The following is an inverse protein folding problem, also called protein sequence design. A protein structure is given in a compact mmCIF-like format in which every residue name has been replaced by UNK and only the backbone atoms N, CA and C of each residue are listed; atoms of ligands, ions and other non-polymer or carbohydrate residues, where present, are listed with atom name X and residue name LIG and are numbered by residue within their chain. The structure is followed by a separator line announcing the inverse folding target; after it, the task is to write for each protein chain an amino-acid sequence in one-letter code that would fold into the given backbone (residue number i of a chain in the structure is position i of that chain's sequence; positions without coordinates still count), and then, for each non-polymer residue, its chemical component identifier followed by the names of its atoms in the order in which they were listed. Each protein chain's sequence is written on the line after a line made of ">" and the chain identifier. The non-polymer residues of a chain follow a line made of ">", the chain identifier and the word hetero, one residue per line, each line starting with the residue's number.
data_IF_851528853308
#
_entry.id   IF_851528853308
#
_cell.length_a   1.000
_cell.length_b   1.000
_cell.length_c   1.000
_cell.angle_alpha   90.00
_cell.angle_beta   90.00
_cell.angle_gamma   90.00
#
_symmetry.space_group_name_H-M   'P 1'
#
loop_
_entity.id
_entity.type
_entity.pdbx_description
1 polymer ?
#
# COMPACT_ATOMS: atom_id res chain seq x y z
N UNK A 1 15.05 -3.87 -16.64
CA UNK A 1 15.17 -5.20 -16.98
C UNK A 1 14.25 -6.18 -15.80
N UNK A 2 13.22 -7.30 -16.49
CA UNK A 2 11.93 -7.71 -16.21
C UNK A 2 12.81 -9.31 -16.22
N UNK A 3 11.96 -10.23 -15.08
CA UNK A 3 12.29 -11.63 -15.33
C UNK A 3 11.04 -12.31 -16.53
N UNK A 4 11.80 -13.18 -17.04
CA UNK A 4 10.79 -13.33 -18.34
C UNK A 4 10.40 -15.23 -17.42
N UNK A 5 10.99 -15.59 -17.02
CA UNK A 5 10.47 -17.17 -16.69
C UNK A 5 9.87 -17.11 -15.44
N UNK A 6 9.12 -16.43 -15.02
CA UNK A 6 9.00 -16.08 -13.15
C UNK A 6 7.91 -17.38 -12.49
N UNK A 7 7.01 -17.72 -13.85
CA UNK A 7 6.37 -18.93 -13.71
C UNK A 7 6.84 -20.07 -13.91
N UNK A 8 7.93 -20.67 -14.38
CA UNK A 8 8.90 -21.45 -13.81
C UNK A 8 9.82 -21.58 -12.53
N UNK A 9 9.65 -20.50 -11.77
CA UNK A 9 10.53 -20.57 -10.81
C UNK A 9 9.71 -21.07 -9.11
N UNK A 10 10.19 -21.22 -8.51
CA UNK A 10 9.68 -21.44 -7.28
C UNK A 10 9.70 -20.60 -5.82
N UNK A 11 9.33 -19.69 -6.16
CA UNK A 11 9.68 -18.38 -5.14
C UNK A 11 9.73 -18.64 -3.37
N UNK A 12 10.19 -17.64 -2.96
CA UNK A 12 10.07 -17.99 -1.04
C UNK A 12 10.31 -19.02 -0.85
N UNK A 13 11.07 -20.07 -1.52
CA UNK A 13 11.51 -21.16 -0.95
C UNK A 13 13.16 -21.77 -1.36
N UNK A 14 13.94 -22.29 -0.66
CA UNK A 14 15.08 -22.57 -1.05
C UNK A 14 15.11 -24.12 -1.80
N UNK A 15 15.22 -23.66 -3.52
CA UNK A 15 15.55 -24.89 -4.55
C UNK A 15 17.17 -24.75 -5.15
N UNK A 16 17.73 -25.34 -5.15
CA UNK A 16 19.26 -25.17 -5.57
C UNK A 16 19.30 -24.87 -6.97
N UNK A 17 19.90 -24.44 -7.74
CA UNK A 17 20.93 -24.08 -9.10
C UNK A 17 18.98 -23.61 -9.85
N UNK A 18 18.27 -22.43 -9.35
CA UNK A 18 17.08 -22.33 -9.90
C UNK A 18 18.35 -21.14 -11.10
N UNK A 19 17.46 -21.36 -12.03
CA UNK A 19 18.18 -19.94 -13.22
C UNK A 19 16.52 -19.09 -13.66
N UNK A 20 17.26 -17.84 -13.00
CA UNK A 20 16.27 -16.73 -13.03
C UNK A 20 17.13 -16.17 -14.25
N UNK A 21 15.90 -15.45 -15.68
CA UNK A 21 15.87 -15.24 -16.89
C UNK A 21 15.06 -14.34 -16.98
N UNK A 22 15.97 -12.79 -17.57
CA UNK A 22 15.49 -11.53 -18.55
C UNK A 22 15.77 -11.71 -19.03
N UNK A 23 14.30 -10.41 -19.64
CA UNK A 23 13.84 -9.97 -21.40
C UNK A 23 15.11 -9.68 -21.81
N UNK A 24 16.25 -9.51 -21.37
CA UNK A 24 17.13 -8.77 -21.88
C UNK A 24 18.30 -10.12 -22.52
N UNK A 25 17.95 -11.47 -21.61
CA UNK A 25 18.88 -12.51 -22.25
C UNK A 25 19.79 -12.66 -20.85
N UNK A 26 20.44 -12.42 -20.00
CA UNK A 26 20.74 -12.58 -18.64
C UNK A 26 20.14 -13.38 -18.12
N UNK A 27 21.19 -14.43 -17.44
CA UNK A 27 20.26 -15.34 -16.66
C UNK A 27 21.64 -15.37 -15.01
N UNK A 28 20.86 -15.59 -14.17
CA UNK A 28 21.37 -15.44 -12.91
C UNK A 28 20.95 -17.16 -12.13
N UNK A 29 21.73 -17.72 -11.83
CA UNK A 29 21.88 -19.19 -11.24
C UNK A 29 21.88 -18.56 -9.40
N UNK A 30 20.55 -18.89 -9.06
CA UNK A 30 20.41 -18.51 -7.28
C UNK A 30 19.61 -19.77 -6.69
N UNK A 31 20.19 -20.01 -5.73
CA UNK A 31 19.04 -21.11 -4.54
C UNK A 31 17.88 -20.67 -4.01
N UNK A 32 17.81 -19.52 -3.99
CA UNK A 32 16.55 -18.64 -3.59
C UNK A 32 16.09 -17.58 -4.27
N UNK A 33 15.36 -17.85 -4.51
CA UNK A 33 14.09 -16.08 -5.35
C UNK A 33 12.98 -15.57 -3.95
N UNK A 34 13.12 -14.24 -3.84
CA UNK A 34 11.92 -13.46 -3.16
C UNK A 34 11.71 -12.46 -4.15
N UNK A 35 9.85 -12.67 -4.59
CA UNK A 35 9.44 -12.17 -5.39
C UNK A 35 8.46 -11.14 -4.41
N UNK A 36 9.34 -9.56 -4.62
CA UNK A 36 8.55 -8.15 -3.97
C UNK A 36 7.93 -7.65 -5.13
N UNK A 37 7.18 -8.23 -6.65
CA UNK A 37 6.55 -7.48 -7.39
C UNK A 37 4.99 -8.54 -7.12
N UNK A 38 4.33 -7.94 -8.08
CA UNK A 38 2.86 -8.42 -9.12
C UNK A 38 2.08 -8.30 -7.18
N UNK A 39 1.92 -7.54 -6.67
CA UNK A 39 0.71 -7.04 -5.74
C UNK A 39 -0.54 -7.17 -6.43
N UNK A 40 -1.24 -8.24 -6.06
CA UNK A 40 -2.53 -8.28 -6.60
C UNK A 40 -3.77 -7.92 -5.68
N UNK A 41 -4.88 -6.97 -5.62
CA UNK A 41 -5.93 -6.67 -4.64
C UNK A 41 -6.69 -7.98 -3.97
N UNK A 42 -6.56 -7.88 -2.76
CA UNK A 42 -7.58 -9.39 -2.31
C UNK A 42 -9.07 -8.50 -2.04
N UNK A 43 -9.39 -8.96 -3.25
CA UNK A 43 -10.90 -8.52 -3.95
C UNK A 43 -12.16 -10.02 -3.33
N UNK A 44 -11.37 -10.97 -3.10
CA UNK A 44 -12.26 -12.30 -2.76
C UNK A 44 -13.51 -11.75 -1.94
N UNK A 45 -13.31 -10.90 -0.98
CA UNK A 45 -13.95 -10.57 0.11
C UNK A 45 -15.56 -9.49 -0.50
N UNK A 46 -15.40 -9.38 -1.57
CA UNK A 46 -16.24 -8.35 -2.08
C UNK A 46 -17.03 -8.60 -3.94
N UNK A 47 -15.98 -9.18 -4.55
CA UNK A 47 -16.24 -9.20 -5.98
C UNK A 47 -17.52 -9.80 -6.50
N UNK A 48 -17.93 -10.57 -5.49
CA UNK A 48 -19.49 -11.23 -6.17
C UNK A 48 -20.53 -10.54 -5.98
N UNK A 49 -20.38 -9.30 -4.61
CA UNK A 49 -21.48 -8.19 -4.55
C UNK A 49 -21.20 -6.80 -5.33
N UNK A 50 -20.05 -6.75 -5.79
CA UNK A 50 -19.45 -5.79 -5.95
C UNK A 50 -18.76 -5.97 -7.88
N UNK A 51 -18.85 -6.64 -8.23
CA UNK A 51 -18.07 -6.71 -9.43
C UNK A 51 -18.22 -5.65 -10.98
N UNK A 52 -19.28 -5.23 -10.25
CA UNK A 52 -19.52 -4.21 -11.92
C UNK A 52 -19.26 -2.45 -11.74
N UNK A 53 -18.77 -2.79 -9.96
CA UNK A 53 -18.10 -1.74 -9.45
C UNK A 53 -16.84 -1.38 -8.95
N UNK A 54 -16.33 -2.42 -9.67
CA UNK A 54 -14.44 -2.77 -9.79
C UNK A 54 -13.82 -2.20 -10.52
N UNK A 55 -12.45 -1.15 -10.72
CA UNK A 55 -11.72 -1.15 -11.93
C UNK A 55 -11.50 -2.36 -12.25
N UNK A 56 -9.89 -2.20 -13.42
CA UNK A 56 -9.39 -3.66 -14.17
C UNK A 56 -8.78 -4.36 -13.16
N UNK A 57 -7.73 -3.29 -12.25
CA UNK A 57 -7.30 -3.86 -11.23
C UNK A 57 -7.56 -4.66 -9.89
N UNK A 58 -9.23 -4.58 -10.08
CA UNK A 58 -10.11 -5.15 -8.50
C UNK A 58 -10.04 -4.04 -7.81
N UNK A 59 -10.04 -3.14 -7.95
CA UNK A 59 -9.98 -2.51 -6.42
C UNK A 59 -11.73 -1.52 -6.76
N UNK A 60 -12.04 -1.10 -5.83
CA UNK A 60 -14.03 -0.88 -5.42
C UNK A 60 -13.62 0.78 -6.24
N UNK A 61 -14.54 1.74 -6.76
CA UNK A 61 -14.34 2.41 -7.78
C UNK A 61 -14.92 3.46 -6.48
N UNK A 62 -14.16 4.73 -6.22
CA UNK A 62 -15.06 5.49 -5.41
C UNK A 62 -15.23 6.78 -5.49
N UNK A 63 -15.83 7.93 -5.37
CA UNK A 63 -16.33 8.85 -5.18
C UNK A 63 -15.34 9.71 -4.37
N UNK A 64 -15.26 11.39 -5.07
CA UNK A 64 -14.19 11.93 -3.66
C UNK A 64 -15.21 11.50 -2.17
N UNK A 65 -15.31 11.39 -1.58
CA UNK A 65 -15.71 10.99 -0.50
C UNK A 65 -15.49 9.99 -0.12
N UNK A 66 -14.99 8.69 -0.15
CA UNK A 66 -14.42 7.49 -0.68
C UNK A 66 -15.67 6.44 -0.28
N UNK A 67 -17.15 6.93 -0.89
CA UNK A 67 -17.96 5.76 -1.05
C UNK A 67 -17.78 5.36 -2.00
N UNK A 68 -18.19 4.03 -2.12
CA UNK A 68 -18.43 3.40 -3.29
C UNK A 68 -19.71 3.75 -4.35
N UNK A 69 -18.52 4.00 -5.76
CA UNK A 69 -20.15 4.70 -6.54
C UNK A 69 -21.90 3.89 -6.46
N UNK A 70 -22.43 4.44 -6.50
CA UNK A 70 -23.78 4.37 -6.34
C UNK A 70 -24.16 3.65 -4.73
N UNK A 71 -23.89 4.17 -4.10
CA UNK A 71 -23.94 3.76 -2.54
C UNK A 71 -23.22 4.98 -1.78
N UNK A 72 -24.20 5.39 -1.03
CA UNK A 72 -24.33 6.48 0.14
C UNK A 72 -23.87 6.20 0.87
N UNK A 73 -23.55 4.38 2.06
CA UNK A 73 -23.39 4.42 3.12
C UNK A 73 -22.49 2.96 3.08
N UNK A 74 -21.44 2.65 2.06
CA UNK A 74 -20.90 2.10 1.99
C UNK A 74 -19.67 2.68 1.17
N UNK A 75 -18.11 2.58 2.15
CA UNK A 75 -16.99 3.54 1.74
C UNK A 75 -16.09 2.01 1.94
N UNK A 76 -14.98 2.19 1.16
CA UNK A 76 -14.15 1.86 0.59
C UNK A 76 -12.30 2.41 0.86
N UNK A 77 -11.81 1.85 1.29
CA UNK A 77 -10.31 2.74 1.68
C UNK A 77 -8.84 1.59 1.69
N UNK A 78 -8.19 2.38 1.98
CA UNK A 78 -6.38 2.07 1.54
C UNK A 78 -6.45 1.06 0.15
N UNK A 79 -5.77 0.07 0.25
CA UNK A 79 -5.46 -1.00 -0.63
C UNK A 79 -6.30 -1.55 -2.02
N UNK A 80 -7.97 -1.32 -1.09
CA UNK A 80 -8.96 -1.98 -2.25
C UNK A 80 -10.02 -0.49 -2.51
N UNK A 81 -9.70 0.52 -2.32
CA UNK A 81 -10.11 1.69 -2.96
C UNK A 81 -9.10 2.20 -4.47
N UNK A 82 -10.17 2.51 -5.46
CA UNK A 82 -9.59 2.90 -6.63
C UNK A 82 -9.49 4.11 -6.48
N UNK A 83 -8.11 4.56 -5.33
CA UNK A 83 -7.75 6.13 -5.61
C UNK A 83 -6.67 5.98 -6.04
N UNK A 84 -5.96 7.29 -7.22
CA UNK A 84 -4.46 7.00 -7.72
C UNK A 84 -3.46 8.04 -7.47
N UNK A 85 -3.01 6.64 -6.23
CA UNK A 85 -2.08 7.42 -5.42
C UNK A 85 -1.37 5.90 -4.82
N UNK A 86 -0.21 5.43 -4.72
CA UNK A 86 0.91 4.91 -4.07
C UNK A 86 -0.15 3.98 -2.99
N UNK A 87 -0.44 2.10 -2.98
CA UNK A 87 -0.68 1.93 -1.93
C UNK A 87 0.26 1.64 -0.95
N UNK A 88 -0.37 2.61 0.26
CA UNK A 88 0.74 2.37 1.92
C UNK A 88 -0.36 2.39 2.81
N UNK A 89 -0.27 1.97 3.90
CA UNK A 89 -0.73 2.40 5.32
C UNK A 89 -0.50 3.47 5.86
N UNK A 90 0.47 4.50 5.22
CA UNK A 90 -0.04 5.92 5.45
C UNK A 90 -1.00 6.25 5.21
N UNK A 91 -1.14 6.23 3.69
CA UNK A 91 -2.65 6.52 2.89
C UNK A 91 -3.65 6.05 3.87
N UNK A 92 -4.12 4.80 3.68
CA UNK A 92 -5.07 4.41 4.64
C UNK A 92 -5.55 4.79 6.03
N UNK A 93 -4.77 5.44 6.46
CA UNK A 93 -4.74 5.96 7.93
C UNK A 93 -5.98 7.23 7.39
N UNK A 94 -5.11 8.04 6.41
CA UNK A 94 -5.34 9.25 5.82
C UNK A 94 -7.11 9.16 5.42
N UNK A 95 -7.11 8.27 5.03
CA UNK A 95 -8.57 7.73 3.89
C UNK A 95 -9.35 7.53 5.29
N UNK A 96 -9.37 6.70 6.86
CA UNK A 96 -9.74 6.23 7.53
C UNK A 96 -10.42 7.65 8.20
N UNK A 97 -9.24 8.91 8.58
CA UNK A 97 -9.99 10.06 8.96
C UNK A 97 -11.37 10.90 8.33
N UNK A 98 -10.65 11.32 6.66
CA UNK A 98 -12.14 11.02 5.76
C UNK A 98 -13.52 10.10 6.29
N UNK A 99 -13.28 9.15 5.68
CA UNK A 99 -14.57 7.65 6.04
C UNK A 99 -15.22 8.35 7.64
N UNK A 100 -14.38 8.36 8.57
CA UNK A 100 -14.50 8.27 9.96
C UNK A 100 -15.79 9.94 9.90
N UNK A 101 -14.71 10.87 9.71
CA UNK A 101 -15.49 12.18 9.66
C UNK A 101 -17.11 11.95 8.59
N UNK A 102 -17.16 11.26 7.54
CA UNK A 102 -18.24 11.22 6.49
C UNK A 102 -19.17 10.70 7.51
N UNK A 103 -18.88 9.37 7.93
CA UNK A 103 -19.96 8.64 8.47
C UNK A 103 -20.61 9.56 9.49
N UNK A 104 -20.11 10.21 10.96
CA UNK A 104 -20.69 10.93 11.30
C UNK A 104 -21.12 11.89 10.93
N UNK A 105 -20.69 12.93 9.66
CA UNK A 105 -21.60 13.97 9.09
C UNK A 105 -22.73 13.41 8.17
N UNK A 106 -22.78 12.27 7.83
CA UNK A 106 -23.76 11.20 7.30
C UNK A 106 -25.26 11.33 8.85
N UNK A 107 -25.12 10.86 9.80
CA UNK A 107 -25.67 10.80 10.97
C UNK A 107 -25.88 12.06 11.39
N UNK A 108 -25.41 13.22 11.01
CA UNK A 108 -25.15 14.57 11.69
C UNK A 108 -26.03 15.56 10.53
N UNK A 109 -26.31 14.99 9.57
CA UNK A 109 -26.71 15.99 8.58
C UNK A 109 -25.85 17.51 8.20
N UNK A 110 -24.19 16.67 7.93
CA UNK A 110 -23.78 17.76 7.71
C UNK A 110 -22.92 17.59 6.62
N UNK A 111 -22.54 18.65 5.73
CA UNK A 111 -21.81 17.70 4.47
C UNK A 111 -20.74 17.31 4.15
N UNK A 112 -20.68 15.94 3.63
CA UNK A 112 -19.63 15.41 3.35
C UNK A 112 -18.19 16.06 3.44
N UNK A 113 -17.22 15.82 4.06
CA UNK A 113 -15.44 16.20 3.61
C UNK A 113 -15.06 14.78 2.30
N UNK A 114 -14.05 15.81 1.54
CA UNK A 114 -13.74 15.32 0.35
C UNK A 114 -12.17 15.11 0.47
N UNK A 115 -11.67 13.70 0.26
CA UNK A 115 -10.36 12.94 -0.07
C UNK A 115 -10.18 13.59 -1.40
N UNK A 116 -8.49 14.36 -1.54
CA UNK A 116 -8.06 14.37 -2.57
C UNK A 116 -6.38 13.69 -2.00
N UNK A 117 -5.65 13.03 -3.06
CA UNK A 117 -4.11 12.30 -2.75
C UNK A 117 -3.77 14.20 -2.95
N UNK A 118 -2.38 13.95 -1.60
CA UNK A 118 -1.42 14.63 -1.26
C UNK A 118 0.10 14.03 -2.28
N UNK A 119 0.80 15.03 -2.45
CA UNK A 119 1.89 14.86 -2.61
C UNK A 119 2.67 13.58 -2.35
N UNK A 120 3.68 12.85 -3.31
CA UNK A 120 3.83 11.24 -3.14
C UNK A 120 5.43 11.46 -1.95
N UNK A 121 4.90 11.03 -0.21
CA UNK A 121 5.48 10.94 0.51
C UNK A 121 5.64 9.42 0.88
N UNK A 122 7.17 9.20 0.48
CA UNK A 122 7.59 7.94 1.83
C UNK A 122 9.02 7.68 1.74
N UNK A 123 9.34 7.02 3.06
CA UNK A 123 10.47 6.79 3.61
C UNK A 123 10.93 5.16 3.31
N UNK A 124 11.78 4.74 3.02
CA UNK A 124 12.49 3.64 2.22
C UNK A 124 13.88 3.20 3.68
N UNK A 125 13.44 2.74 4.08
CA UNK A 125 14.75 2.00 5.15
C UNK A 125 15.60 1.15 4.55
N UNK A 126 16.56 1.14 4.66
CA UNK A 126 18.03 0.50 4.03
C UNK A 126 18.81 0.08 5.28
N UNK A 127 17.86 -0.50 6.06
CA UNK A 127 18.40 -1.40 7.43
C UNK A 127 18.33 -0.27 8.06
N UNK A 128 18.81 -0.74 9.53
CA UNK A 128 18.88 0.22 11.13
C UNK A 128 19.57 1.61 11.14
N UNK A 129 20.06 1.84 10.17
CA UNK A 129 20.77 3.17 9.93
C UNK A 129 20.74 3.31 8.97
N UNK A 130 20.27 3.29 7.88
CA UNK A 130 20.53 4.16 7.22
C UNK A 130 18.68 3.87 5.97
N UNK A 131 18.44 5.22 5.10
CA UNK A 131 17.69 5.29 4.56
C UNK A 131 17.18 6.42 3.53
N UNK A 132 16.63 6.26 2.62
CA UNK A 132 16.09 7.18 1.99
C UNK A 132 14.30 7.46 1.44
N UNK A 133 14.14 8.80 1.21
CA UNK A 133 12.81 8.65 1.14
C UNK A 133 12.81 10.85 0.33
N UNK A 134 11.33 10.70 -0.13
CA UNK A 134 11.19 11.79 -0.44
C UNK A 134 9.79 12.45 0.24
N UNK A 135 9.43 13.64 0.82
CA UNK A 135 8.64 14.32 1.36
C UNK A 135 8.55 15.68 0.56
N UNK A 136 6.95 15.90 -0.32
CA UNK A 136 6.35 17.09 -0.72
C UNK A 136 7.33 17.47 -1.82
N UNK A 137 8.01 16.19 -2.38
CA UNK A 137 8.90 16.70 -3.57
C UNK A 137 10.35 17.00 -3.57
N UNK A 138 10.65 16.82 -2.12
CA UNK A 138 11.94 17.55 -1.76
C UNK A 138 12.78 15.86 -0.98
N UNK A 139 13.73 15.58 -2.00
CA UNK A 139 14.78 14.17 -1.32
C UNK A 139 14.88 14.42 0.12
N UNK A 140 14.78 13.49 0.85
CA UNK A 140 15.15 13.10 2.51
C UNK A 140 16.15 12.08 2.54
N UNK A 141 17.39 12.54 3.04
CA UNK A 141 18.10 11.34 3.37
C UNK A 141 18.56 10.43 4.46
N UNK A 142 19.86 10.17 4.52
CA UNK A 142 19.65 8.73 6.08
C UNK A 142 19.59 9.43 7.14
N UNK A 143 20.05 10.70 7.29
CA UNK A 143 19.85 11.18 8.76
C UNK A 143 18.12 11.12 9.28
N UNK A 144 17.46 11.96 8.57
CA UNK A 144 15.94 11.88 8.09
C UNK A 144 14.83 10.77 8.80
N UNK A 145 15.66 9.89 7.46
CA UNK A 145 14.84 8.52 7.30
C UNK A 145 15.17 7.52 8.54
N UNK A 146 16.29 7.52 9.09
CA UNK A 146 16.80 6.75 10.08
C UNK A 146 15.89 7.41 11.38
N UNK A 147 16.08 8.54 11.71
CA UNK A 147 15.24 8.90 13.10
C UNK A 147 13.60 8.82 13.12
N UNK A 148 13.14 8.94 11.76
CA UNK A 148 11.85 9.07 11.65
C UNK A 148 11.49 7.31 11.47
N UNK A 149 12.26 6.66 10.44
CA UNK A 149 11.66 5.27 10.32
C UNK A 149 12.83 3.93 10.97
N UNK A 150 13.94 4.29 9.89
CA UNK A 150 14.53 2.98 9.98
C UNK A 150 14.94 2.22 11.53
N UNK A 151 15.38 3.35 12.56
CA UNK A 151 15.11 2.81 13.68
C UNK A 151 14.25 1.84 14.36
N UNK A 152 13.16 2.21 14.26
CA UNK A 152 12.10 1.39 14.90
C UNK A 152 10.75 0.68 14.29
N UNK A 153 11.11 1.42 12.68
CA UNK A 153 10.23 1.03 11.75
C UNK A 153 8.77 1.18 12.16
N UNK A 154 8.51 2.24 12.64
CA UNK A 154 7.18 3.23 13.58
C UNK A 154 6.17 1.83 14.24
N UNK A 155 7.17 0.89 14.54
CA UNK A 155 6.95 -0.41 15.96
C UNK A 155 6.29 0.55 16.95
N UNK A 156 7.12 1.58 17.78
CA UNK A 156 6.57 2.24 18.57
C UNK A 156 5.63 3.60 18.31
N UNK A 157 5.06 4.14 17.09
CA UNK A 157 4.36 4.94 16.52
C UNK A 157 2.63 4.09 16.65
N UNK A 158 3.11 2.57 16.09
CA UNK A 158 1.75 2.23 15.76
C UNK A 158 1.29 1.53 17.29
N UNK A 159 2.15 0.91 18.17
CA UNK A 159 2.01 0.35 19.52
C UNK A 159 0.77 1.73 20.30
N UNK A 160 1.38 2.89 20.47
CA UNK A 160 0.79 4.43 20.59
C UNK A 160 -0.39 4.69 20.01
N UNK A 161 -0.60 4.18 18.97
CA UNK A 161 -2.07 4.83 18.23
C UNK A 161 -2.96 3.57 18.57
N UNK A 162 -2.39 2.40 18.65
CA UNK A 162 -3.78 1.58 19.19
C UNK A 162 -3.54 1.49 20.50
N UNK A 163 -3.14 2.70 21.81
CA UNK A 163 -3.54 2.74 22.58
C UNK A 163 -2.51 1.36 23.82
N UNK A 164 -1.79 0.85 22.93
CA UNK A 164 -1.60 -0.48 23.63
C UNK A 164 0.00 -0.57 24.21
N UNK A 165 0.58 -0.98 24.94
CA UNK A 165 2.31 -1.14 25.45
C UNK A 165 2.67 -2.36 24.79
N UNK A 166 4.09 -1.49 24.08
CA UNK A 166 4.82 -2.62 23.29
C UNK A 166 5.62 -3.39 24.47
N UNK A 167 5.22 -4.49 23.42
CA UNK A 167 5.81 -5.82 24.31
C UNK A 167 7.79 -5.72 24.23
#
# INVERSE_FOLDING_TARGET
>A
ERVSNVEDLTPNRFQKDMVVRTEKGTEVVADMVVLCTGIKINSSAYAAAFGDKMASNSALKVNKHLQLEGYENIYAIGDCADVKEPKMAYHAGLHANIVVTNIINSLTHKPLKTYEPGSLTFLLSMGRNDGVGQVNGYYVGRLLVTIAKSRDLFVSKSWKTMGQTMP
#
